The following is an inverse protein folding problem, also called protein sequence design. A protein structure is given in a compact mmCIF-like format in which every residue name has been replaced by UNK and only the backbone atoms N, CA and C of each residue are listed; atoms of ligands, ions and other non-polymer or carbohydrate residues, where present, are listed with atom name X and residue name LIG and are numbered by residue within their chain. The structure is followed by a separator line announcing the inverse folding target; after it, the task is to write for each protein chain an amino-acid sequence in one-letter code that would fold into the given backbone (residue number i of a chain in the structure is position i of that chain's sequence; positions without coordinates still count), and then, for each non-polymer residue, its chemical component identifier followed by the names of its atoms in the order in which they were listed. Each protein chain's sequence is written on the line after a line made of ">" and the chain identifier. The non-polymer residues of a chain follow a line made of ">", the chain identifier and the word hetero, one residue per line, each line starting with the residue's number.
data_IF_907149143251
#
_entry.id   IF_907149143251
#
_cell.length_a   1.000
_cell.length_b   1.000
_cell.length_c   1.000
_cell.angle_alpha   90.00
_cell.angle_beta   90.00
_cell.angle_gamma   90.00
#
_symmetry.space_group_name_H-M   'P 1'
#
loop_
_entity.id
_entity.type
_entity.pdbx_description
1 polymer ?
#
# COMPACT_ATOMS: atom_id res chain seq x y z
N UNK A 1 -27.78 -33.77 -23.49
CA UNK A 1 -28.11 -32.52 -22.16
C UNK A 1 -27.37 -31.23 -22.46
N UNK A 2 -28.24 -30.16 -22.85
CA UNK A 2 -27.41 -29.55 -23.84
C UNK A 2 -27.33 -28.10 -22.13
N UNK A 3 -25.91 -28.03 -22.08
CA UNK A 3 -24.97 -27.07 -20.75
C UNK A 3 -25.27 -25.52 -21.51
N UNK A 4 -26.96 -25.27 -21.58
CA UNK A 4 -26.90 -24.15 -21.39
C UNK A 4 -26.57 -22.88 -20.57
N UNK A 5 -25.59 -22.86 -20.41
CA UNK A 5 -25.11 -21.85 -19.19
C UNK A 5 -24.73 -20.59 -20.08
N UNK A 6 -25.61 -19.90 -20.03
CA UNK A 6 -25.51 -18.51 -21.13
C UNK A 6 -24.59 -17.68 -20.21
N UNK A 7 -24.15 -17.19 -20.83
CA UNK A 7 -24.23 -15.29 -20.17
C UNK A 7 -24.96 -14.18 -19.94
N UNK A 8 -25.36 -14.52 -18.65
CA UNK A 8 -26.66 -13.13 -18.70
C UNK A 8 -26.93 -12.40 -19.36
N UNK A 9 -25.79 -11.92 -20.05
CA UNK A 9 -25.54 -10.61 -21.41
C UNK A 9 -25.90 -11.65 -22.55
N UNK A 10 -26.03 -10.56 -23.94
CA UNK A 10 -26.01 -11.48 -24.95
C UNK A 10 -24.69 -10.42 -25.43
N UNK A 11 -24.29 -10.78 -26.89
CA UNK A 11 -22.96 -10.35 -27.17
C UNK A 11 -23.52 -9.01 -27.79
N UNK A 12 -24.46 -8.58 -28.16
CA UNK A 12 -25.23 -7.25 -28.68
C UNK A 12 -25.45 -6.42 -27.20
N UNK A 13 -26.22 -6.85 -26.14
CA UNK A 13 -26.06 -6.18 -25.15
C UNK A 13 -24.55 -5.73 -24.03
N UNK A 14 -23.85 -6.81 -24.26
CA UNK A 14 -22.35 -6.35 -23.94
C UNK A 14 -21.73 -5.36 -24.71
N UNK A 15 -22.19 -5.21 -26.04
CA UNK A 15 -21.35 -3.91 -26.70
C UNK A 15 -21.99 -2.90 -26.52
N UNK A 16 -23.34 -3.25 -26.24
CA UNK A 16 -24.46 -1.80 -25.78
C UNK A 16 -23.71 -1.29 -24.49
N UNK A 17 -23.26 -2.28 -23.54
CA UNK A 17 -23.10 -1.64 -22.25
C UNK A 17 -21.58 -1.31 -22.06
N UNK A 18 -20.36 -1.75 -23.07
CA UNK A 18 -19.25 -1.11 -23.49
C UNK A 18 -19.64 -0.15 -24.18
N UNK A 19 -20.18 0.58 -24.74
CA UNK A 19 -20.40 1.74 -25.44
C UNK A 19 -20.80 2.81 -24.42
N UNK A 20 -22.20 2.29 -23.94
CA UNK A 20 -22.83 2.83 -22.86
C UNK A 20 -22.14 3.54 -21.70
N UNK A 21 -21.19 1.98 -20.79
CA UNK A 21 -20.95 2.53 -19.73
C UNK A 21 -19.05 1.95 -19.91
N UNK A 22 -18.16 2.02 -20.79
CA UNK A 22 -16.97 2.14 -21.25
C UNK A 22 -16.26 2.60 -20.14
N UNK A 23 -16.52 3.98 -19.60
CA UNK A 23 -16.04 4.60 -19.06
C UNK A 23 -15.72 4.22 -17.69
N UNK A 24 -16.99 3.72 -17.03
CA UNK A 24 -17.07 3.37 -16.08
C UNK A 24 -16.29 2.04 -15.59
N UNK A 25 -16.26 1.13 -16.25
CA UNK A 25 -15.35 0.11 -16.67
C UNK A 25 -13.87 0.18 -16.44
N UNK A 26 -13.41 1.11 -17.27
CA UNK A 26 -12.13 2.07 -17.17
C UNK A 26 -11.77 2.26 -15.60
N UNK A 27 -12.68 3.13 -15.38
CA UNK A 27 -12.56 3.69 -13.62
C UNK A 27 -12.22 2.71 -12.45
N UNK A 28 -13.16 1.89 -12.67
CA UNK A 28 -13.57 0.67 -11.34
C UNK A 28 -11.99 0.10 -11.08
N UNK A 29 -10.89 0.39 -11.79
CA UNK A 29 -9.50 -0.55 -11.50
C UNK A 29 -8.19 0.54 -11.60
N UNK A 30 -7.23 0.60 -10.39
CA UNK A 30 -6.95 2.15 -10.46
C UNK A 30 -5.83 1.36 -11.75
N UNK A 31 -5.52 2.80 -11.98
CA UNK A 31 -4.04 2.87 -13.62
C UNK A 31 -2.92 1.91 -12.57
N UNK A 32 -2.39 1.83 -11.97
CA UNK A 32 -1.68 0.47 -11.57
C UNK A 32 -2.38 -0.97 -11.30
N UNK A 33 -3.37 -1.35 -11.00
CA UNK A 33 -4.02 -2.44 -11.55
C UNK A 33 -4.31 -2.73 -12.71
N UNK A 34 -4.91 -1.47 -13.74
CA UNK A 34 -4.80 -1.62 -15.08
C UNK A 34 -3.66 -2.08 -15.81
N UNK A 35 -2.26 -1.61 -15.29
CA UNK A 35 -0.98 -1.98 -16.21
C UNK A 35 -0.09 -3.25 -15.99
N UNK A 36 -0.82 -3.61 -14.67
CA UNK A 36 -0.27 -4.95 -14.28
C UNK A 36 -1.29 -6.17 -14.76
N UNK A 37 -2.65 -5.73 -14.84
CA UNK A 37 -3.55 -6.92 -15.64
C UNK A 37 -2.85 -6.91 -16.99
N UNK A 38 -3.08 -5.70 -17.92
CA UNK A 38 -2.31 -6.06 -19.25
C UNK A 38 -0.93 -6.35 -19.15
N UNK A 39 -0.07 -6.17 -18.30
CA UNK A 39 1.51 -7.21 -18.10
C UNK A 39 1.10 -8.47 -18.21
N UNK A 40 -0.17 -9.01 -17.74
CA UNK A 40 -0.34 -10.11 -17.26
C UNK A 40 -0.70 -11.33 -17.99
N UNK A 41 -1.97 -10.51 -18.96
CA UNK A 41 -2.32 -11.02 -20.06
C UNK A 41 -1.42 -10.97 -21.09
N UNK A 42 -0.57 -9.94 -21.58
CA UNK A 42 0.73 -9.89 -22.48
C UNK A 42 1.66 -11.18 -22.32
N UNK A 43 1.85 -11.51 -20.58
CA UNK A 43 2.97 -12.87 -20.77
C UNK A 43 2.18 -13.91 -20.27
N UNK A 44 0.80 -14.00 -20.56
CA UNK A 44 0.16 -15.12 -20.79
C UNK A 44 -0.36 -15.19 -21.70
N UNK A 45 -0.43 -14.86 -23.19
CA UNK A 45 -0.62 -14.64 -24.40
C UNK A 45 0.88 -15.57 -24.99
N UNK A 46 1.82 -14.68 -24.64
CA UNK A 46 3.29 -15.52 -25.07
C UNK A 46 3.59 -16.73 -24.86
N UNK A 47 3.50 -16.82 -23.31
CA UNK A 47 3.25 -18.01 -22.47
C UNK A 47 2.47 -19.45 -23.68
N UNK A 48 1.05 -19.15 -23.76
CA UNK A 48 0.16 -19.84 -24.64
C UNK A 48 0.84 -20.07 -26.34
N UNK A 49 1.32 -18.91 -26.72
CA UNK A 49 1.95 -19.22 -27.95
C UNK A 49 3.26 -19.41 -28.35
N UNK A 50 4.02 -19.32 -27.31
CA UNK A 50 5.58 -20.39 -26.98
C UNK A 50 5.18 -21.58 -27.15
N UNK A 51 4.02 -21.94 -27.24
CA UNK A 51 3.57 -23.62 -26.41
C UNK A 51 2.75 -24.07 -27.64
N UNK A 52 1.80 -23.37 -28.64
CA UNK A 52 1.01 -23.37 -29.49
C UNK A 52 0.18 -23.67 -28.90
N UNK A 53 -0.61 -23.34 -27.77
CA UNK A 53 -1.67 -23.60 -27.14
C UNK A 53 -2.73 -22.54 -27.35
N UNK A 54 -4.00 -22.62 -27.46
CA UNK A 54 -4.94 -20.95 -27.63
C UNK A 54 -5.04 -20.27 -26.46
N UNK A 55 -4.74 -19.08 -26.10
CA UNK A 55 -5.06 -18.58 -24.42
C UNK A 55 -6.43 -18.85 -24.64
N UNK A 56 -7.23 -18.45 -25.74
CA UNK A 56 -9.00 -17.71 -24.82
C UNK A 56 -9.67 -18.24 -26.70
N UNK A 57 -10.50 -19.36 -25.55
CA UNK A 57 -10.53 -19.40 -24.47
C UNK A 57 -9.95 -20.26 -23.34
N UNK A 58 -9.84 -19.80 -22.23
CA UNK A 58 -8.53 -20.32 -21.38
C UNK A 58 -9.55 -21.46 -20.95
N UNK A 59 -8.18 -22.71 -20.88
CA UNK A 59 -9.01 -23.68 -20.20
C UNK A 59 -8.64 -24.05 -18.76
N UNK A 60 -9.17 -24.88 -17.81
CA UNK A 60 -8.48 -25.05 -16.75
C UNK A 60 -6.96 -25.61 -16.51
N UNK A 61 -6.72 -26.25 -17.63
CA UNK A 61 -5.24 -26.81 -17.30
C UNK A 61 -4.87 -25.47 -17.93
N UNK A 62 -4.83 -24.88 -18.53
CA UNK A 62 -3.68 -23.86 -19.84
C UNK A 62 -3.50 -22.78 -18.67
N UNK A 63 -4.35 -22.52 -17.69
CA UNK A 63 -4.89 -21.45 -16.49
C UNK A 63 -3.75 -22.18 -15.03
N UNK A 64 -4.10 -23.50 -14.69
CA UNK A 64 -3.16 -24.02 -13.54
C UNK A 64 -1.68 -24.33 -14.17
N UNK A 65 -1.41 -24.38 -15.58
CA UNK A 65 0.23 -24.58 -16.00
C UNK A 65 0.44 -23.62 -16.03
N UNK A 66 0.33 -22.16 -16.15
CA UNK A 66 0.60 -20.95 -16.22
C UNK A 66 0.59 -20.52 -14.35
N UNK A 67 0.13 -20.75 -13.61
CA UNK A 67 0.10 -20.60 -11.85
C UNK A 67 1.40 -21.17 -11.59
N UNK A 68 1.19 -22.63 -12.09
CA UNK A 68 2.50 -23.73 -11.93
C UNK A 68 3.52 -22.66 -12.17
N UNK A 69 3.93 -23.00 -13.34
CA UNK A 69 5.31 -22.42 -14.21
C UNK A 69 6.18 -20.90 -13.19
N UNK A 70 4.79 -19.99 -13.02
CA UNK A 70 5.24 -18.52 -12.40
C UNK A 70 5.29 -19.10 -10.81
N UNK A 71 4.83 -20.15 -10.06
CA UNK A 71 5.10 -19.95 -8.85
C UNK A 71 6.54 -20.80 -8.19
N UNK A 72 6.95 -21.73 -9.49
CA UNK A 72 8.04 -22.62 -9.04
C UNK A 72 9.72 -22.59 -10.12
N UNK A 73 9.16 -22.37 -11.62
CA UNK A 73 10.43 -21.78 -12.48
C UNK A 73 10.18 -19.91 -12.46
N UNK A 74 8.99 -19.24 -12.85
CA UNK A 74 8.97 -18.02 -13.17
C UNK A 74 9.16 -18.14 -14.81
N UNK A 75 8.36 -17.55 -15.19
CA UNK A 75 8.62 -16.93 -16.68
C UNK A 75 9.41 -15.98 -16.86
N UNK A 76 9.94 -15.08 -15.97
CA UNK A 76 10.87 -14.26 -16.15
C UNK A 76 12.41 -14.10 -15.58
N UNK A 77 12.40 -15.55 -15.35
CA UNK A 77 13.83 -16.01 -14.68
C UNK A 77 13.69 -15.55 -13.39
N UNK A 78 12.35 -15.95 -12.87
CA UNK A 78 12.70 -16.09 -10.87
C UNK A 78 11.12 -16.75 -10.50
N UNK A 79 10.73 -17.22 -9.54
CA UNK A 79 9.49 -17.91 -9.39
C UNK A 79 8.90 -16.47 -8.55
N UNK A 80 7.42 -16.31 -8.97
CA UNK A 80 6.38 -14.97 -8.37
C UNK A 80 6.01 -15.68 -6.79
N UNK A 81 5.92 -14.59 -6.49
CA UNK A 81 4.40 -15.08 -5.09
C UNK A 81 3.29 -15.55 -5.30
N UNK A 82 2.35 -16.61 -4.66
CA UNK A 82 1.02 -16.55 -5.09
C UNK A 82 0.02 -15.49 -4.57
N UNK A 83 0.56 -14.34 -4.27
CA UNK A 83 -0.15 -12.86 -4.10
C UNK A 83 -0.16 -12.68 -5.67
N UNK A 84 1.05 -12.39 -6.30
CA UNK A 84 1.56 -11.99 -7.27
C UNK A 84 0.99 -13.25 -8.95
N UNK A 85 0.67 -14.23 -8.71
CA UNK A 85 0.13 -15.28 -9.39
C UNK A 85 -1.26 -15.09 -9.71
N UNK A 86 -2.12 -14.77 -8.09
CA UNK A 86 -3.24 -14.78 -8.12
C UNK A 86 -3.85 -13.35 -8.91
N UNK A 87 -3.10 -12.42 -8.97
CA UNK A 87 -3.51 -11.17 -9.21
C UNK A 87 -3.17 -11.08 -10.86
N UNK A 88 -2.32 -12.35 -11.60
CA UNK A 88 -2.34 -13.02 -13.32
C UNK A 88 -3.68 -13.13 -13.87
N UNK A 89 -4.16 -14.37 -12.62
CA UNK A 89 -5.23 -15.27 -12.96
C UNK A 89 -6.47 -14.45 -12.77
N UNK A 90 -6.95 -13.15 -12.05
CA UNK A 90 -7.64 -12.42 -12.54
C UNK A 90 -7.75 -11.30 -13.58
N UNK A 91 -6.44 -11.19 -14.18
CA UNK A 91 -6.10 -10.31 -15.28
C UNK A 91 -6.78 -11.08 -16.38
N UNK A 92 -6.68 -12.15 -16.29
CA UNK A 92 -6.67 -13.75 -17.19
C UNK A 92 -8.17 -14.12 -17.12
N UNK A 93 -9.11 -13.97 -16.23
CA UNK A 93 -10.31 -14.10 -15.64
C UNK A 93 -10.82 -13.30 -16.59
N UNK A 94 -10.86 -12.06 -16.12
CA UNK A 94 -11.59 -10.68 -16.70
C UNK A 94 -11.32 -10.60 -18.04
N UNK A 95 -10.44 -10.78 -18.41
CA UNK A 95 -9.63 -11.19 -20.06
C UNK A 95 -10.81 -12.17 -21.07
N UNK A 96 -10.95 -13.30 -20.39
CA UNK A 96 -11.64 -14.22 -20.72
C UNK A 96 -13.34 -13.47 -20.77
N UNK A 97 -13.60 -12.92 -19.74
CA UNK A 97 -15.06 -12.65 -18.94
C UNK A 97 -15.27 -11.23 -20.43
N UNK A 98 -14.08 -10.15 -20.55
CA UNK A 98 -14.28 -9.22 -21.76
C UNK A 98 -14.66 -9.66 -23.22
N UNK A 99 -14.08 -10.89 -23.67
CA UNK A 99 -13.84 -11.75 -24.82
C UNK A 99 -15.11 -12.32 -24.73
N UNK A 100 -16.02 -12.46 -24.10
CA UNK A 100 -17.30 -12.98 -23.90
C UNK A 100 -17.05 -14.85 -24.10
N UNK A 101 -15.83 -15.30 -22.88
CA UNK A 101 -15.67 -16.40 -22.88
C UNK A 101 -15.78 -16.73 -21.23
N UNK A 102 -16.24 -18.05 -20.93
CA UNK A 102 -16.25 -18.33 -19.84
C UNK A 102 -15.08 -18.70 -19.05
N UNK A 103 -14.85 -17.91 -17.84
CA UNK A 103 -13.53 -18.18 -17.32
C UNK A 103 -13.15 -19.25 -16.12
N UNK A 104 -12.11 -19.91 -16.15
CA UNK A 104 -12.03 -21.43 -15.33
C UNK A 104 -11.86 -20.62 -14.40
N UNK A 105 -11.44 -19.45 -13.83
CA UNK A 105 -10.60 -19.20 -12.80
C UNK A 105 -11.56 -19.58 -11.33
N UNK A 106 -12.89 -19.08 -11.64
CA UNK A 106 -13.47 -19.78 -10.57
C UNK A 106 -13.73 -21.25 -10.39
N UNK A 107 -13.40 -22.03 -11.48
CA UNK A 107 -13.49 -23.55 -11.13
C UNK A 107 -13.25 -24.58 -10.17
N UNK A 108 -14.43 -25.63 -9.61
CA UNK A 108 -14.11 -26.44 -8.25
C UNK A 108 -12.67 -26.86 -8.43
N UNK A 109 -12.09 -27.36 -9.31
CA UNK A 109 -10.27 -28.26 -9.36
C UNK A 109 -9.62 -27.18 -9.46
N UNK A 110 -9.77 -26.25 -10.48
CA UNK A 110 -9.39 -24.86 -10.54
C UNK A 110 -8.98 -24.12 -8.59
N UNK A 111 -9.79 -23.91 -8.26
CA UNK A 111 -9.48 -23.35 -7.04
C UNK A 111 -9.02 -24.54 -6.21
N UNK A 112 -9.34 -25.34 -6.10
CA UNK A 112 -8.53 -26.39 -5.00
C UNK A 112 -6.81 -26.79 -4.82
N UNK A 113 -6.51 -26.71 -6.54
CA UNK A 113 -5.45 -26.62 -6.69
C UNK A 113 -4.57 -24.94 -6.70
N UNK A 114 -4.91 -24.40 -6.48
CA UNK A 114 -4.79 -22.59 -5.88
C UNK A 114 -4.47 -22.89 -4.55
N UNK A 115 -5.63 -23.70 -4.15
CA UNK A 115 -5.70 -23.47 -2.37
C UNK A 115 -4.54 -24.42 -2.39
N UNK A 116 -3.47 -25.81 -2.84
CA UNK A 116 -2.73 -26.38 -2.23
C UNK A 116 -1.53 -25.62 -2.73
N UNK A 117 -1.35 -24.95 -4.10
CA UNK A 117 -0.20 -23.85 -4.28
C UNK A 117 0.12 -22.93 -3.41
N UNK A 118 -0.93 -22.00 -2.51
CA UNK A 118 -0.57 -21.77 -1.07
C UNK A 118 -0.28 -21.85 -0.47
N UNK A 119 -0.81 -23.10 0.07
CA UNK A 119 -0.14 -24.15 0.88
C UNK A 119 1.14 -24.73 1.20
N UNK A 120 1.58 -24.98 0.06
CA UNK A 120 3.19 -25.28 -0.77
C UNK A 120 4.28 -24.07 -0.88
N UNK A 121 3.60 -23.05 -1.88
CA UNK A 121 4.34 -21.84 -2.06
C UNK A 121 3.66 -20.58 -1.52
N UNK A 122 2.99 -21.02 -0.86
CA UNK A 122 2.75 -19.39 0.45
C UNK A 122 3.73 -19.18 0.98
N UNK A 123 4.22 -17.91 0.81
CA UNK A 123 5.70 -17.04 1.47
C UNK A 123 4.67 -16.67 2.89
N UNK A 124 4.94 -17.18 3.74
CA UNK A 124 4.41 -16.41 5.20
C UNK A 124 5.21 -14.81 4.88
N UNK A 125 4.07 -14.38 5.65
CA UNK A 125 4.21 -12.99 5.27
C UNK A 125 5.46 -12.86 6.47
N UNK A 126 6.68 -11.71 5.49
CA UNK A 126 7.91 -11.71 6.14
C UNK A 126 7.42 -10.57 7.21
N UNK A 127 7.65 -11.00 8.53
CA UNK A 127 7.83 -10.62 9.81
C UNK A 127 8.98 -9.04 9.17
N UNK A 128 8.78 -8.39 8.66
CA UNK A 128 9.46 -7.17 8.59
C UNK A 128 9.85 -6.11 10.03
N UNK A 129 10.96 -6.91 10.32
CA UNK A 129 11.32 -5.51 12.16
C UNK A 129 10.66 -4.55 11.91
N UNK A 130 9.78 -3.92 12.48
CA UNK A 130 8.95 -2.68 12.08
C UNK A 130 9.96 -1.48 12.75
N UNK A 131 10.28 -0.49 12.24
CA UNK A 131 10.65 0.56 12.74
C UNK A 131 10.32 1.20 13.67
N UNK A 132 11.11 1.27 14.79
CA UNK A 132 10.43 1.81 16.18
C UNK A 132 10.90 3.31 16.07
N UNK A 133 9.87 3.79 17.15
CA UNK A 133 9.40 5.48 16.76
C UNK A 133 11.20 5.69 17.28
N UNK A 134 11.65 4.84 18.34
CA UNK A 134 13.48 5.36 18.50
C UNK A 134 14.45 5.00 17.55
N UNK A 135 14.46 4.04 16.59
CA UNK A 135 14.99 3.84 15.22
C UNK A 135 14.80 4.88 14.14
N UNK A 136 13.29 5.41 14.15
CA UNK A 136 13.07 6.76 13.11
C UNK A 136 13.69 8.12 13.75
N UNK A 137 13.67 8.17 15.50
CA UNK A 137 14.34 9.28 15.71
C UNK A 137 15.59 9.15 15.11
N UNK A 138 16.56 8.59 15.32
CA UNK A 138 17.39 8.19 15.07
C UNK A 138 17.87 8.70 13.49
N UNK A 139 16.90 7.87 13.05
CA UNK A 139 16.87 8.53 11.88
C UNK A 139 16.96 10.26 11.12
N UNK A 140 15.99 10.55 11.88
CA UNK A 140 15.61 12.12 11.86
C UNK A 140 17.12 12.83 12.50
N UNK A 141 17.37 12.64 13.17
CA UNK A 141 18.43 12.86 14.02
C UNK A 141 19.92 13.00 13.15
N UNK A 142 19.82 12.32 12.10
CA UNK A 142 20.82 11.85 10.86
C UNK A 142 20.47 12.60 9.95
N UNK A 143 19.50 13.77 9.69
CA UNK A 143 18.95 14.95 9.00
C UNK A 143 19.82 15.68 9.04
N UNK A 144 20.83 16.00 8.26
CA UNK A 144 21.26 17.62 7.67
C UNK A 144 20.21 19.00 8.33
N UNK A 145 20.93 19.78 7.93
CA UNK A 145 20.05 21.29 7.82
C UNK A 145 19.96 21.95 6.78
N UNK A 146 20.39 20.92 5.58
CA UNK A 146 20.13 21.48 4.05
C UNK A 146 18.77 21.59 4.10
N UNK A 147 18.58 21.82 2.81
CA UNK A 147 16.58 21.78 2.21
C UNK A 147 16.35 20.76 1.97
N UNK A 148 17.11 19.35 1.94
CA UNK A 148 16.52 18.01 1.43
C UNK A 148 17.03 17.43 2.85
N UNK A 149 17.31 17.87 4.15
CA UNK A 149 17.46 17.08 5.71
C UNK A 149 16.08 17.40 6.10
N UNK A 150 15.88 18.74 5.99
CA UNK A 150 14.77 19.91 6.64
C UNK A 150 13.56 18.87 5.87
N UNK A 151 13.22 18.35 4.69
CA UNK A 151 12.10 17.93 4.17
C UNK A 151 12.23 16.67 4.52
N UNK A 152 13.56 15.68 4.41
CA UNK A 152 13.05 14.33 4.69
C UNK A 152 12.84 14.33 6.05
N UNK A 153 13.33 14.60 6.86
CA UNK A 153 13.33 14.95 8.38
C UNK A 153 11.58 15.36 8.67
N UNK A 154 11.30 16.46 7.97
CA UNK A 154 9.51 16.08 7.86
C UNK A 154 8.86 15.00 7.49
N UNK A 155 9.51 14.81 6.50
CA UNK A 155 8.39 13.35 5.82
C UNK A 155 8.62 12.44 6.79
N UNK A 156 9.76 11.75 7.18
CA UNK A 156 9.45 10.97 8.61
C UNK A 156 8.59 11.09 9.02
N UNK A 157 9.01 12.50 9.70
CA UNK A 157 7.63 12.41 11.40
C UNK A 157 6.41 12.18 11.05
N UNK A 158 6.01 13.11 9.75
CA UNK A 158 4.62 13.02 9.14
C UNK A 158 4.20 11.82 9.18
N UNK A 159 4.91 10.81 8.05
CA UNK A 159 4.43 9.40 7.67
C UNK A 159 4.79 8.96 8.89
N UNK A 160 5.49 9.08 10.21
CA UNK A 160 5.16 8.08 11.48
C UNK A 160 3.78 8.37 12.07
N UNK A 161 4.12 9.70 12.06
CA UNK A 161 2.75 10.75 13.24
C UNK A 161 1.64 10.19 12.67
N UNK A 162 0.91 10.36 11.45
CA UNK A 162 0.07 10.40 10.47
C UNK A 162 -0.20 8.50 10.30
N UNK A 163 0.70 7.61 10.33
CA UNK A 163 0.67 6.33 10.09
C UNK A 163 0.43 6.64 8.24
N UNK A 164 0.96 7.22 7.91
CA UNK A 164 0.85 7.71 5.89
C UNK A 164 0.95 6.18 5.61
N UNK A 165 0.42 5.87 4.35
CA UNK A 165 1.21 5.31 3.03
C UNK A 165 1.55 6.00 2.21
N UNK A 166 2.69 5.89 1.69
CA UNK A 166 4.31 6.49 0.91
C UNK A 166 2.76 7.27 -0.26
N UNK A 167 2.07 6.78 -1.29
CA UNK A 167 1.32 7.24 -2.01
C UNK A 167 0.45 8.36 -1.28
N UNK A 168 -0.18 8.54 -0.22
CA UNK A 168 -0.13 9.42 1.05
C UNK A 168 0.54 10.95 1.43
N UNK A 169 1.88 9.98 1.28
CA UNK A 169 3.04 11.53 1.81
C UNK A 169 3.07 12.35 0.72
N UNK A 170 3.24 11.61 -0.52
CA UNK A 170 3.84 12.49 -1.96
C UNK A 170 2.56 13.74 -2.58
N UNK A 171 1.25 13.03 -1.98
CA UNK A 171 0.32 13.64 -2.60
C UNK A 171 -0.09 14.57 -1.09
N UNK A 172 0.28 14.61 0.01
CA UNK A 172 0.05 15.73 0.61
C UNK A 172 0.23 17.45 0.27
N UNK A 173 -0.92 17.84 0.58
CA UNK A 173 -0.77 19.62 -0.10
C UNK A 173 -0.79 20.22 1.38
N UNK A 174 -0.30 21.73 1.19
CA UNK A 174 -0.16 22.19 2.02
C UNK A 174 -1.99 22.33 2.80
N UNK A 175 -2.78 23.03 1.69
CA UNK A 175 -4.22 23.25 2.14
C UNK A 175 -4.79 21.89 3.04
N UNK A 176 -3.94 20.89 3.09
CA UNK A 176 -4.72 19.65 3.69
C UNK A 176 -4.01 20.00 5.43
N UNK A 177 -3.87 20.72 5.55
CA UNK A 177 -3.04 20.76 7.28
C UNK A 177 -3.94 21.89 7.85
N UNK A 178 -4.23 21.46 8.64
CA UNK A 178 -5.16 22.42 9.92
C UNK A 178 -4.81 22.67 11.24
N UNK A 179 -4.10 23.51 10.99
CA UNK A 179 -3.46 23.71 12.45
C UNK A 179 -4.94 23.97 14.13
N UNK A 180 -4.78 23.40 14.16
CA UNK A 180 -5.52 23.63 15.47
C UNK A 180 -5.39 24.46 16.61
N UNK A 181 -5.70 25.84 16.73
CA UNK A 181 -5.04 26.49 18.08
C UNK A 181 -5.34 25.81 19.20
N UNK A 182 -3.88 26.23 19.87
CA UNK A 182 -3.83 25.91 21.35
C UNK A 182 -4.88 27.00 22.57
N UNK A 183 -5.52 25.64 23.26
CA UNK A 183 -6.49 26.55 24.24
C UNK A 183 -5.86 26.85 25.52
N UNK A 184 -4.68 26.08 25.79
CA UNK A 184 -3.82 26.55 26.87
C UNK A 184 -2.32 26.98 26.10
N UNK A 185 -1.37 27.77 26.69
CA UNK A 185 -0.03 28.10 25.96
C UNK A 185 0.63 26.78 26.41
N UNK A 186 0.41 25.83 27.39
CA UNK A 186 1.03 24.39 28.04
C UNK A 186 0.36 23.43 26.86
N UNK A 187 -0.39 23.57 26.15
CA UNK A 187 -0.88 22.63 25.15
C UNK A 187 0.03 21.92 24.14
N UNK A 188 0.51 20.99 23.82
CA UNK A 188 0.85 20.22 22.69
C UNK A 188 0.69 21.21 21.28
N UNK A 189 1.28 21.79 20.40
CA UNK A 189 0.35 21.57 19.33
C UNK A 189 0.05 20.55 18.61
N UNK A 190 -0.90 20.69 17.52
CA UNK A 190 -2.16 19.89 17.28
C UNK A 190 -2.58 20.53 15.89
N UNK A 191 -2.72 19.22 14.72
CA UNK A 191 -3.10 19.88 13.79
C UNK A 191 -4.33 18.68 13.21
N UNK A 192 -4.89 18.70 11.99
CA UNK A 192 -5.68 18.23 11.52
C UNK A 192 -5.25 17.71 9.88
N UNK A 193 -5.10 16.18 9.34
CA UNK A 193 -4.32 16.08 8.32
C UNK A 193 -5.47 15.85 7.57
N UNK A 194 -5.90 16.15 6.73
CA UNK A 194 -7.13 15.73 5.44
C UNK A 194 -6.30 14.99 4.68
N UNK A 195 -6.97 13.77 4.37
CA UNK A 195 -6.29 12.67 3.47
C UNK A 195 -7.33 12.53 2.22
N UNK A 196 -7.15 13.52 1.45
CA UNK A 196 -7.84 13.43 0.01
C UNK A 196 -8.54 12.22 -0.80
N UNK A 197 -7.34 11.26 -0.65
CA UNK A 197 -7.69 9.62 -1.34
C UNK A 197 -7.10 8.56 -0.84
N UNK A 198 -7.25 7.82 -0.46
CA UNK A 198 -6.49 6.56 -0.15
C UNK A 198 -6.68 5.26 -0.72
N UNK A 199 -5.92 4.38 -0.74
CA UNK A 199 -5.69 3.00 -1.65
C UNK A 199 -7.55 2.28 -0.98
N UNK A 200 -7.69 2.55 -0.33
CA UNK A 200 -9.11 1.78 0.53
C UNK A 200 -10.11 2.84 0.29
N UNK A 201 -9.56 4.26 0.36
CA UNK A 201 -11.17 5.13 -0.46
C UNK A 201 -11.44 5.78 -1.38
N UNK A 202 -11.93 4.64 -2.56
CA UNK A 202 -11.96 4.69 -3.86
C UNK A 202 -12.77 5.82 -4.16
N UNK A 203 -14.25 5.85 -3.15
CA UNK A 203 -15.36 7.33 -3.16
C UNK A 203 -14.28 8.18 -2.87
N UNK A 204 -12.77 8.76 -2.18
CA UNK A 204 -12.75 9.96 -2.24
C UNK A 204 -13.05 10.49 -1.46
N UNK A 205 -14.00 9.88 -0.01
CA UNK A 205 -14.64 10.77 1.07
C UNK A 205 -13.86 11.53 2.06
N UNK A 206 -12.56 10.89 1.76
CA UNK A 206 -11.40 11.58 2.53
C UNK A 206 -11.86 11.52 4.17
N UNK A 207 -10.43 11.16 4.61
CA UNK A 207 -10.62 11.37 6.03
C UNK A 207 -9.95 12.45 6.61
N UNK A 208 -10.19 12.80 7.83
CA UNK A 208 -9.60 13.81 9.14
C UNK A 208 -8.24 13.33 10.14
N UNK A 209 -7.03 13.30 9.92
CA UNK A 209 -6.25 12.47 10.76
C UNK A 209 -5.98 13.28 11.81
N UNK A 210 -6.18 13.38 13.47
CA UNK A 210 -5.60 13.98 14.02
C UNK A 210 -3.90 13.79 13.96
N UNK A 211 -2.57 15.09 14.22
CA UNK A 211 -2.04 14.43 14.40
C UNK A 211 -1.32 15.77 16.00
N UNK A 212 -0.76 15.41 16.45
CA UNK A 212 -0.41 15.60 17.87
C UNK A 212 1.19 15.75 17.65
N UNK A 213 1.79 16.83 18.40
CA UNK A 213 3.02 17.05 18.55
C UNK A 213 3.53 16.78 19.74
N UNK A 214 4.23 15.47 19.54
CA UNK A 214 4.92 14.90 20.57
C UNK A 214 6.42 15.45 20.74
N UNK A 215 7.27 15.11 21.80
CA UNK A 215 8.29 15.23 22.17
C UNK A 215 9.35 14.79 21.44
N UNK A 216 9.28 13.65 20.86
CA UNK A 216 10.88 12.92 20.22
C UNK A 216 10.09 13.37 18.91
N UNK A 217 9.63 12.90 18.02
CA UNK A 217 9.26 12.79 16.83
C UNK A 217 9.09 14.50 16.22
N UNK A 218 8.47 15.38 16.85
CA UNK A 218 7.98 16.68 16.44
C UNK A 218 7.25 17.41 15.52
N UNK A 219 6.44 16.23 14.56
CA UNK A 219 6.18 16.00 12.84
C UNK A 219 5.52 17.67 12.70
N UNK A 220 5.04 18.49 13.65
CA UNK A 220 4.27 19.81 13.35
C UNK A 220 5.93 20.78 13.56
N UNK A 221 6.69 20.75 14.04
CA UNK A 221 7.52 21.41 14.33
C UNK A 221 8.28 21.34 13.14
N UNK A 222 8.39 19.93 12.61
CA UNK A 222 9.35 20.03 11.03
C UNK A 222 8.72 20.26 10.15
N UNK A 223 7.31 20.15 9.86
CA UNK A 223 6.85 20.47 8.81
C UNK A 223 6.93 22.48 8.61
N UNK A 224 6.89 22.87 10.03
CA UNK A 224 7.27 24.70 9.97
C UNK A 224 8.59 24.94 9.90
N UNK A 225 9.30 24.33 10.12
CA UNK A 225 10.93 24.11 9.60
C UNK A 225 11.37 24.24 8.42
N UNK A 226 10.35 22.98 7.66
CA UNK A 226 10.75 22.97 6.27
C UNK A 226 9.95 24.01 5.33
N UNK A 227 8.41 24.09 5.84
CA UNK A 227 8.01 25.24 4.98
C UNK A 227 8.83 26.55 5.36
N UNK A 228 9.35 27.02 6.54
CA UNK A 228 9.92 28.22 6.19
C UNK A 228 11.77 28.05 5.37
N UNK A 229 11.95 27.07 5.37
CA UNK A 229 13.18 27.01 4.75
C UNK A 229 12.72 26.97 3.16
N UNK A 230 11.39 26.12 2.89
CA UNK A 230 11.59 25.96 1.54
C UNK A 230 10.39 26.96 0.82
N UNK A 231 9.71 27.97 1.32
CA UNK A 231 9.03 29.01 1.21
C UNK A 231 7.73 28.40 0.69
N UNK A 232 7.42 27.40 0.88
CA UNK A 232 6.27 26.97 -0.14
C UNK A 232 4.84 27.46 0.48
N UNK A 233 4.14 28.20 -0.30
CA UNK A 233 2.50 28.23 0.06
C UNK A 233 1.47 28.18 0.00
N UNK A 234 1.98 27.47 -1.60
CA UNK A 234 0.34 26.43 -1.94
C UNK A 234 0.78 25.41 -2.85
N UNK A 235 0.10 24.25 -2.84
CA UNK A 235 0.31 23.07 -3.59
C UNK A 235 0.87 21.62 -3.20
N UNK A 236 1.86 21.21 -3.34
CA UNK A 236 2.38 20.04 -2.62
C UNK A 236 3.16 20.15 -1.91
N UNK A 237 3.10 19.84 -0.80
CA UNK A 237 3.43 19.80 0.93
C UNK A 237 5.56 19.38 0.71
N UNK A 238 5.38 18.26 -0.13
CA UNK A 238 6.61 17.68 -0.75
C UNK A 238 6.99 17.81 -2.04
N UNK A 239 7.87 18.42 -2.43
CA UNK A 239 8.48 18.76 -3.85
C UNK A 239 9.88 18.03 -4.68
N UNK A 240 9.54 17.62 -5.52
CA UNK A 240 11.29 17.05 -6.06
C UNK A 240 12.24 18.49 -6.08
N UNK A 241 13.35 18.48 -5.70
CA UNK A 241 14.24 19.04 -5.74
C UNK A 241 15.49 18.90 -6.64
N UNK A 242 15.31 19.15 -8.06
CA UNK A 242 16.51 18.76 -9.04
C UNK A 242 17.35 19.85 -9.05
N UNK A 243 18.66 19.92 -8.97
CA UNK A 243 19.37 21.24 -8.93
C UNK A 243 19.32 21.92 -8.02
N UNK A 244 18.89 21.29 -6.61
CA UNK A 244 18.78 22.25 -5.62
C UNK A 244 18.11 23.32 -5.57
N UNK A 245 16.59 22.90 -6.68
CA UNK A 245 15.82 24.14 -6.23
C UNK A 245 14.21 23.73 -6.51
N UNK A 246 13.17 23.91 -6.05
CA UNK A 246 11.93 23.10 -5.70
C UNK A 246 11.80 23.56 -7.29
N UNK A 247 10.42 22.19 -7.71
CA UNK A 247 10.35 21.44 -8.78
C UNK A 247 8.55 22.15 -8.72
N UNK A 248 7.71 22.60 -7.76
CA UNK A 248 6.40 22.23 -7.93
C UNK A 248 5.53 20.99 -7.97
N UNK A 249 6.50 19.73 -8.53
CA UNK A 249 6.11 18.61 -8.43
C UNK A 249 6.17 18.05 -7.52
N UNK A 250 5.24 16.96 -7.17
CA UNK A 250 5.41 15.74 -6.45
C UNK A 250 6.22 14.52 -5.94
N UNK A 251 6.89 14.25 -5.11
CA UNK A 251 7.78 13.05 -5.19
C UNK A 251 7.23 11.86 -5.59
N UNK A 252 8.41 10.95 -6.40
CA UNK A 252 7.67 9.82 -6.53
C UNK A 252 7.56 8.57 -5.12
N UNK A 253 6.51 8.13 -5.39
CA UNK A 253 6.58 6.90 -4.10
C UNK A 253 8.08 6.33 -4.20
N UNK A 254 8.99 6.48 -5.40
CA UNK A 254 10.23 5.00 -5.20
C UNK A 254 11.02 6.13 -4.20
N UNK A 255 10.67 7.67 -4.33
CA UNK A 255 11.49 8.04 -3.40
C UNK A 255 11.85 8.12 -2.00
N UNK A 256 10.65 8.14 -1.26
CA UNK A 256 10.27 7.52 -0.04
C UNK A 256 11.26 6.64 0.60
N UNK A 257 11.06 5.26 -0.39
CA UNK A 257 11.90 4.43 -0.37
C UNK A 257 13.28 4.14 -0.20
N UNK A 258 13.34 5.06 -1.18
CA UNK A 258 15.24 5.38 -1.28
C UNK A 258 15.61 6.18 -0.27
N UNK A 259 14.49 7.46 0.24
CA UNK A 259 14.89 8.43 1.44
C UNK A 259 15.36 7.25 2.95
N UNK A 260 13.98 6.74 2.95
CA UNK A 260 14.11 5.82 4.80
C UNK A 260 15.32 4.78 4.58
N UNK A 261 15.50 4.33 3.06
CA UNK A 261 16.60 3.03 3.51
C UNK A 261 18.31 3.83 3.57
N UNK A 262 18.49 5.02 2.91
CA UNK A 262 19.32 6.18 3.18
C UNK A 262 19.72 6.81 4.58
N UNK A 263 18.41 6.78 5.08
CA UNK A 263 18.72 7.36 6.46
C UNK A 263 19.40 5.77 7.65
N UNK A 264 18.50 4.85 6.96
CA UNK A 264 18.57 3.70 7.84
C UNK A 264 19.95 2.96 7.84
N UNK A 265 20.48 3.41 6.40
CA UNK A 265 21.61 2.96 6.76
C UNK A 265 23.03 3.43 7.32
N UNK A 266 22.89 5.22 7.26
CA UNK A 266 23.15 6.03 7.88
C UNK A 266 22.94 5.99 9.60
N UNK A 267 22.47 5.10 10.05
CA UNK A 267 22.13 4.54 11.32
C UNK A 267 22.32 3.36 11.58
N UNK A 268 23.21 2.68 10.61
CA UNK A 268 23.77 1.33 10.43
C UNK A 268 22.58 0.37 10.83
N UNK A 269 21.31 0.33 10.18
CA UNK A 269 20.13 -0.54 10.49
C UNK A 269 20.47 -1.26 8.34
N UNK A 270 19.95 -2.79 8.57
CA UNK A 270 20.33 -2.71 7.09
C UNK A 270 18.85 -2.38 6.33
N UNK A 271 19.17 -1.92 5.23
CA UNK A 271 18.06 -0.86 4.11
C UNK A 271 17.15 -2.02 3.89
N UNK A 272 17.58 -3.12 3.62
CA UNK A 272 16.72 -4.41 2.83
C UNK A 272 15.56 -4.98 3.61
N UNK A 273 15.70 -4.55 4.85
CA UNK A 273 14.16 -5.13 6.13
C UNK A 273 13.73 -2.73 5.88
N UNK A 274 13.77 -2.26 5.14
CA UNK A 274 13.20 -0.80 4.59
C UNK A 274 12.20 -1.04 3.76
N UNK A 275 11.16 -0.66 4.04
CA UNK A 275 10.39 0.01 2.54
C UNK A 275 9.26 1.67 3.22
N UNK A 276 8.48 1.81 1.86
CA UNK A 276 7.77 2.89 1.90
C UNK A 276 6.12 2.73 2.79
N UNK A 277 6.32 1.01 3.44
CA UNK A 277 5.36 0.68 4.63
C UNK A 277 6.02 1.20 5.96
N UNK A 278 6.83 1.06 6.22
CA UNK A 278 7.68 1.33 7.24
C UNK A 278 7.20 1.85 8.28
N UNK A 279 7.17 3.37 7.61
CA UNK A 279 6.83 4.37 8.73
C UNK A 279 5.17 3.93 9.03
N UNK A 280 3.93 3.80 8.82
CA UNK A 280 3.06 2.90 8.83
C UNK A 280 2.69 1.67 9.98
N UNK A 281 4.00 0.66 9.23
CA UNK A 281 3.84 -0.35 10.14
C UNK A 281 4.81 -0.01 11.37
N UNK A 282 5.53 0.96 11.41
CA UNK A 282 5.82 1.44 13.14
C UNK A 282 5.31 2.48 13.74
N UNK A 283 4.34 3.30 12.84
CA UNK A 283 2.82 3.68 14.02
C UNK A 283 2.27 2.87 14.97
N UNK A 284 2.06 1.71 13.84
CA UNK A 284 0.79 0.28 14.42
C UNK A 284 1.52 -0.01 15.75
N UNK A 285 2.90 -0.93 15.13
CA UNK A 285 3.42 -1.41 16.43
C UNK A 285 3.82 -0.66 17.61
N UNK A 286 4.62 0.63 17.61
CA UNK A 286 4.64 1.25 18.61
C UNK A 286 3.40 1.82 19.75
N UNK A 287 2.11 2.07 19.08
CA UNK A 287 1.17 2.10 19.33
C UNK A 287 0.38 0.61 20.04
N UNK A 288 0.84 -0.20 19.63
CA UNK A 288 0.67 -1.70 20.13
C UNK A 288 1.29 -1.64 21.62
N UNK A 289 2.62 -1.46 21.07
CA UNK A 289 3.39 -1.67 22.62
C UNK A 289 3.55 -0.99 23.65
N UNK A 290 2.69 0.05 23.71
CA UNK A 290 2.01 1.03 24.70
C UNK A 290 0.77 0.91 25.06
N UNK A 291 0.05 -0.42 24.74
CA UNK A 291 -1.42 -0.52 24.98
C UNK A 291 -2.38 0.37 24.33
N UNK A 292 -2.27 0.99 23.11
CA UNK A 292 -3.00 1.67 23.23
C UNK A 292 -4.05 0.81 22.77
N UNK A 293 -5.15 2.05 22.90
CA UNK A 293 -6.56 1.13 22.10
C UNK A 293 -6.68 0.66 21.01
N UNK A 294 -7.11 -0.17 20.39
CA UNK A 294 -7.08 -0.37 18.92
C UNK A 294 -7.91 0.33 18.08
N UNK A 295 -8.91 0.82 18.74
CA UNK A 295 -9.89 1.80 18.09
C UNK A 295 -9.47 2.95 17.55
N UNK A 296 -8.81 3.56 18.68
CA UNK A 296 -7.92 4.38 18.22
C UNK A 296 -6.61 4.60 17.40
N UNK A 297 -5.89 2.70 17.61
CA UNK A 297 -4.68 2.88 16.37
C UNK A 297 -5.58 2.47 14.86
N UNK A 298 -6.74 2.27 14.80
CA UNK A 298 -7.37 1.94 13.60
C UNK A 298 -8.13 3.49 13.26
N UNK A 299 -8.17 4.43 13.74
CA UNK A 299 -8.78 5.84 13.80
C UNK A 299 -7.43 6.18 13.35
N UNK A 300 -6.52 6.37 13.67
CA UNK A 300 -5.17 7.07 12.96
C UNK A 300 -4.90 6.34 11.57
N UNK A 301 -4.62 4.83 11.86
CA UNK A 301 -4.03 4.36 10.97
C UNK A 301 -4.96 4.20 9.83
N UNK A 302 -6.20 3.92 10.00
CA UNK A 302 -7.36 3.61 9.09
C UNK A 302 -7.03 2.13 8.46
N UNK A 303 -6.87 1.15 9.24
CA UNK A 303 -6.81 -0.44 9.24
C UNK A 303 -8.37 -0.56 8.99
N UNK A 304 -8.69 -1.03 8.19
CA UNK A 304 -10.59 -1.89 7.95
C UNK A 304 -10.76 -2.67 8.67
N UNK A 305 -10.06 -3.35 8.94
CA UNK A 305 -10.16 -4.79 9.70
C UNK A 305 -9.19 -4.79 11.09
N UNK A 306 -9.57 -5.51 12.46
CA UNK A 306 -8.78 -5.73 13.16
C UNK A 306 -7.93 -7.05 13.05
N UNK A 307 -8.27 -8.02 11.95
CA UNK A 307 -7.71 -9.09 11.53
C UNK A 307 -5.98 -8.24 10.92
N UNK A 308 -6.33 -7.11 10.41
CA UNK A 308 -5.18 -6.53 9.51
C UNK A 308 -3.93 -5.85 11.19
N UNK A 309 -4.47 -5.58 12.00
CA UNK A 309 -3.64 -5.73 13.18
C UNK A 309 -2.96 -6.60 14.25
N UNK A 310 -3.68 -7.52 14.13
CA UNK A 310 -3.38 -9.25 14.82
C UNK A 310 -1.42 -9.02 14.50
N UNK A 311 -1.47 -8.78 13.38
CA UNK A 311 0.56 -9.36 12.69
C UNK A 311 1.10 -8.24 13.14
N UNK A 312 0.85 -7.32 14.13
CA UNK A 312 1.98 -6.65 14.77
C UNK A 312 1.79 -6.25 15.61
N UNK A 313 0.85 -7.64 17.15
CA UNK A 313 0.96 -7.80 17.91
C UNK A 313 2.12 -8.87 18.24
N UNK A 314 3.47 -8.69 18.97
CA UNK A 314 4.05 -9.89 19.22
C UNK A 314 3.53 -10.49 20.55
N UNK A 315 4.33 -11.92 20.37
CA UNK A 315 4.11 -12.90 21.51
C UNK A 315 4.57 -12.54 22.87
N UNK A 316 5.78 -11.79 22.89
CA UNK A 316 5.83 -10.91 24.11
C UNK A 316 4.52 -10.14 24.86
N UNK A 317 3.67 -9.26 24.27
CA UNK A 317 3.04 -8.23 24.58
C UNK A 317 1.82 -9.32 24.93
N UNK A 318 1.26 -10.89 24.64
CA UNK A 318 0.35 -11.29 24.73
C UNK A 318 0.12 -11.67 26.78
N UNK A 319 1.13 -11.24 27.09
CA UNK A 319 1.48 -11.41 28.70
C UNK A 319 1.30 -10.02 29.11
N UNK A 320 1.33 -9.34 28.73
CA UNK A 320 1.32 -7.50 29.00
C UNK A 320 -0.45 -6.98 29.03
N UNK A 321 -0.81 -7.05 30.02
CA UNK A 321 -2.37 -5.91 29.96
C UNK A 321 -3.25 -7.67 30.43
N UNK A 322 -3.00 -8.47 30.70
CA UNK A 322 -3.19 -9.90 30.49
C UNK A 322 -5.30 -9.96 31.00
N UNK A 323 -5.80 -10.38 30.01
CA UNK A 323 -7.33 -10.16 30.39
C UNK A 323 -7.75 -10.97 31.05
N UNK A 324 -6.90 -11.80 32.53
CA UNK A 324 -6.93 -12.10 33.54
C UNK A 324 -6.59 -11.40 34.78
N UNK A 325 -5.78 -10.38 34.47
CA UNK A 325 -5.06 -9.41 35.33
C UNK A 325 -5.97 -8.87 36.38
N UNK A 326 -6.12 -9.01 37.70
CA UNK A 326 -6.91 -8.90 38.44
C UNK A 326 -8.31 -9.35 38.88
N UNK A 327 -8.00 -10.62 38.40
CA UNK A 327 -9.17 -11.67 38.90
C UNK A 327 -8.58 -13.28 38.54
N UNK A 328 -7.52 -13.58 38.07
CA UNK A 328 -7.08 -15.16 38.07
C UNK A 328 -6.00 -14.98 38.89
#
# INVERSE_FOLDING_TARGET
>A
MNDKFIFPCSKEEREKILQKYGEYLEINLSEKTRLLYQKACRLFERYCDSRGIQAFPTTPMTLLDFAHINVTEGLQGRPLSMNTVDLYLKAIHYKNIHLGFRSPYHDYLVTRVLRGMRRKHGTAQKEVKALLASDIKKMIDACDNSLIGKRDSAIMAIGLAAALRRSEIINIRIEDIEIVKRNRPTDPERAFLHIRQSKTDQEGKGRKIPVIQGENIQAIKRINEWLQVSGIESGYLFQTIPHKKLSGNPLDGKDISRLLKHYAEMVGMDPTMISGHSLRAGFVTNATMVNARQDKIMAVSRHSSRDSLSGYIRDEDHFTDHAGEGFL
#
